data_IF_174190616715
#
_entry.id   IF_174190616715
#
_cell.length_a   1.000
_cell.length_b   1.000
_cell.length_c   1.000
_cell.angle_alpha   90.00
_cell.angle_beta   90.00
_cell.angle_gamma   90.00
#
_symmetry.space_group_name_H-M   'P 1'
#
loop_
_entity.id
_entity.type
_entity.pdbx_description
1 polymer ?
#
# COMPACT_ATOMS: atom_id res chain seq x y z
N UNK A 1 -12.48 -12.86 3.17
CA UNK A 1 -13.83 -12.97 3.27
C UNK A 1 -14.57 -13.54 2.56
N UNK A 2 -14.55 -13.39 0.95
CA UNK A 2 -15.51 -13.95 -0.29
C UNK A 2 -14.69 -14.47 -1.35
N UNK A 3 -14.20 -15.64 -0.38
CA UNK A 3 -13.15 -16.57 -1.58
C UNK A 3 -14.38 -17.53 -2.47
N UNK A 4 -15.53 -17.91 -1.37
CA UNK A 4 -16.92 -18.74 -2.29
C UNK A 4 -17.38 -17.47 -2.78
N UNK A 5 -18.29 -17.77 -3.13
CA UNK A 5 -19.37 -17.11 -4.01
C UNK A 5 -20.79 -16.90 -3.17
N UNK A 6 -20.98 -15.54 -2.79
CA UNK A 6 -21.72 -14.92 -2.07
C UNK A 6 -23.33 -15.30 -2.93
N UNK A 7 -24.22 -15.45 -1.86
CA UNK A 7 -25.60 -15.24 -2.66
C UNK A 7 -26.16 -13.79 -1.84
N UNK A 8 -26.32 -12.91 -3.27
CA UNK A 8 -26.95 -11.48 -3.39
C UNK A 8 -28.39 -11.61 -3.41
N UNK A 9 -29.21 -11.67 -2.27
CA UNK A 9 -30.92 -11.40 -2.40
C UNK A 9 -30.66 -9.95 -3.52
N UNK A 10 -32.09 -9.70 -3.69
CA UNK A 10 -32.96 -8.56 -4.75
C UNK A 10 -32.06 -7.53 -4.29
N UNK A 11 -31.62 -6.65 -4.75
CA UNK A 11 -31.27 -5.05 -4.59
C UNK A 11 -32.51 -3.94 -4.17
N UNK A 12 -32.78 -3.21 -3.52
CA UNK A 12 -33.66 -2.78 -3.28
C UNK A 12 -32.94 -0.90 -3.42
N UNK A 13 -33.81 0.12 -3.78
CA UNK A 13 -33.07 1.36 -3.37
C UNK A 13 -33.24 1.92 -2.13
N UNK A 14 -31.72 2.35 -2.38
CA UNK A 14 -31.77 3.29 -0.30
C UNK A 14 -32.55 4.69 -0.65
N UNK A 15 -32.98 4.88 0.66
CA UNK A 15 -33.49 5.89 0.96
C UNK A 15 -32.97 7.17 0.77
N UNK A 16 -32.75 8.61 0.52
CA UNK A 16 -31.96 9.59 0.25
C UNK A 16 -31.54 9.99 2.36
N UNK A 17 -32.76 9.21 2.93
CA UNK A 17 -32.35 9.70 4.45
C UNK A 17 -31.36 8.99 5.13
N UNK A 18 -31.34 7.74 4.50
CA UNK A 18 -30.65 6.27 5.15
C UNK A 18 -29.47 6.43 4.33
N UNK A 19 -29.35 7.23 3.37
CA UNK A 19 -28.10 7.18 2.28
C UNK A 19 -27.26 8.24 3.52
N UNK A 20 -27.57 9.31 3.83
CA UNK A 20 -27.22 10.40 4.31
C UNK A 20 -26.75 10.18 5.61
N UNK A 21 -27.30 9.46 6.31
CA UNK A 21 -27.20 8.67 7.61
C UNK A 21 -25.35 7.66 7.69
N UNK A 22 -25.84 6.91 6.91
CA UNK A 22 -24.84 6.04 6.15
C UNK A 22 -23.42 7.26 5.91
N UNK A 23 -23.35 7.40 5.10
CA UNK A 23 -22.45 8.39 4.67
C UNK A 23 -22.13 9.09 6.04
N UNK A 24 -22.65 9.56 6.90
CA UNK A 24 -22.01 10.14 7.80
C UNK A 24 -21.61 9.53 9.15
N UNK A 25 -22.27 8.23 8.77
CA UNK A 25 -21.28 7.13 9.98
C UNK A 25 -20.36 6.30 9.29
N UNK A 26 -19.71 6.74 7.88
CA UNK A 26 -18.90 6.51 7.31
C UNK A 26 -17.60 7.51 7.26
N UNK A 27 -17.88 8.98 7.37
CA UNK A 27 -17.26 10.11 7.70
C UNK A 27 -16.71 10.13 9.24
N UNK A 28 -17.58 9.39 10.31
CA UNK A 28 -17.13 9.02 11.54
C UNK A 28 -16.35 8.29 11.96
N UNK A 29 -16.79 7.05 11.31
CA UNK A 29 -16.11 5.85 11.48
C UNK A 29 -14.08 5.67 10.62
N UNK A 30 -14.20 6.35 9.37
CA UNK A 30 -13.16 6.62 8.53
C UNK A 30 -12.12 7.75 9.89
N UNK A 31 -13.10 9.10 9.98
CA UNK A 31 -12.12 10.20 10.40
C UNK A 31 -12.05 11.21 9.22
N UNK A 32 -13.12 11.28 8.24
CA UNK A 32 -12.85 11.36 6.46
C UNK A 32 -12.33 12.57 6.92
N UNK A 33 -11.53 13.98 6.22
CA UNK A 33 -11.33 15.34 6.68
C UNK A 33 -12.32 15.84 5.71
N UNK A 34 -13.84 16.77 6.67
CA UNK A 34 -14.44 17.44 5.38
C UNK A 34 -13.53 18.55 5.96
N UNK A 35 -13.32 19.63 4.58
CA UNK A 35 -13.19 20.72 4.35
C UNK A 35 -14.00 21.62 4.93
N UNK A 36 -13.37 22.44 5.86
CA UNK A 36 -14.57 23.45 7.26
C UNK A 36 -14.82 24.39 5.84
N UNK A 37 -16.27 24.49 6.01
CA UNK A 37 -17.06 25.43 5.23
C UNK A 37 -16.38 26.92 5.78
N UNK A 38 -15.47 27.79 4.53
CA UNK A 38 -15.07 28.83 4.79
C UNK A 38 -16.21 30.01 5.77
N UNK A 39 -16.71 30.15 6.54
CA UNK A 39 -17.52 30.86 7.36
C UNK A 39 -16.60 32.57 7.69
N UNK A 40 -16.88 33.59 6.85
CA UNK A 40 -16.28 34.68 7.30
C UNK A 40 -14.79 35.30 6.76
N UNK A 41 -14.44 36.40 6.08
CA UNK A 41 -13.39 37.17 5.68
C UNK A 41 -12.27 36.86 5.21
N UNK A 42 -11.84 36.65 3.67
CA UNK A 42 -11.38 37.96 3.42
C UNK A 42 -10.77 37.59 1.89
N UNK A 43 -10.78 38.51 1.40
CA UNK A 43 -11.05 38.54 0.18
C UNK A 43 -9.56 38.47 -1.47
N UNK A 44 -9.55 37.10 -1.34
CA UNK A 44 -8.89 36.66 -2.54
C UNK A 44 -8.58 35.35 -3.92
N UNK A 45 -9.29 36.44 -4.81
CA UNK A 45 -8.64 35.66 -6.23
C UNK A 45 -9.14 34.17 -6.52
N UNK A 46 -9.97 33.67 -7.74
CA UNK A 46 -10.19 32.46 -8.04
C UNK A 46 -8.99 31.81 -9.10
N UNK A 47 -8.43 31.04 -8.12
CA UNK A 47 -7.81 29.96 -9.13
C UNK A 47 -7.83 28.43 -8.56
N UNK A 48 -8.11 27.94 -6.71
CA UNK A 48 -8.51 26.90 -6.81
C UNK A 48 -9.25 25.96 -7.20
N UNK A 49 -9.60 24.63 -7.38
CA UNK A 49 -9.99 23.84 -7.44
C UNK A 49 -11.38 23.96 -6.18
N UNK A 50 -12.86 23.71 -7.13
CA UNK A 50 -13.51 24.16 -5.97
C UNK A 50 -13.38 23.06 -4.50
N UNK A 51 -12.67 23.57 -3.28
CA UNK A 51 -12.83 22.12 -2.64
C UNK A 51 -14.30 21.43 -1.91
N UNK A 52 -14.04 20.24 -1.84
CA UNK A 52 -14.74 19.49 -1.77
C UNK A 52 -16.34 19.77 -0.54
N UNK A 53 -17.21 19.93 -0.71
CA UNK A 53 -18.47 20.50 -0.04
C UNK A 53 -18.78 19.02 0.59
N UNK A 54 -19.40 19.13 1.87
CA UNK A 54 -19.77 18.03 2.83
C UNK A 54 -21.05 16.91 1.63
N UNK A 55 -21.68 17.61 0.83
CA UNK A 55 -22.32 17.22 -0.13
C UNK A 55 -21.85 16.45 -1.36
N UNK A 56 -20.76 16.85 -1.27
CA UNK A 56 -19.93 16.25 -2.59
C UNK A 56 -19.40 14.62 -1.88
N UNK A 57 -18.59 15.15 -1.01
CA UNK A 57 -18.03 13.82 0.07
C UNK A 57 -19.25 13.03 0.40
N UNK A 58 -20.94 12.92 0.92
CA UNK A 58 -21.32 11.96 0.73
C UNK A 58 -21.81 11.44 -0.42
N UNK A 59 -21.81 11.99 -1.70
CA UNK A 59 -22.10 11.78 -2.89
C UNK A 59 -21.03 10.78 -3.49
N UNK A 60 -19.75 11.17 -3.41
CA UNK A 60 -18.75 10.79 -3.45
C UNK A 60 -18.10 9.05 -2.98
N UNK A 61 -19.04 8.84 -1.42
CA UNK A 61 -19.26 8.39 -0.90
C UNK A 61 -20.34 6.93 -1.38
N UNK A 62 -21.20 7.40 -1.31
CA UNK A 62 -22.51 6.63 -1.38
C UNK A 62 -23.31 7.49 -2.53
N UNK A 63 -22.75 7.44 -3.53
CA UNK A 63 -23.89 7.20 -4.93
C UNK A 63 -24.84 7.74 -5.17
N UNK A 64 -25.84 8.53 -6.06
CA UNK A 64 -27.58 8.89 -5.79
C UNK A 64 -28.44 7.10 -5.59
N UNK A 65 -27.59 6.38 -7.04
CA UNK A 65 -28.19 5.43 -7.80
C UNK A 65 -27.91 4.09 -7.06
N UNK A 66 -27.31 3.89 -4.74
CA UNK A 66 -27.22 3.41 -4.12
C UNK A 66 -28.39 2.59 -3.82
N UNK A 67 -28.31 1.10 -4.41
CA UNK A 67 -28.61 -0.13 -4.16
C UNK A 67 -28.29 -0.94 -3.03
N UNK A 68 -29.29 -1.37 -2.09
CA UNK A 68 -28.59 -2.58 -1.27
C UNK A 68 -29.29 -3.47 -1.26
N UNK A 69 -28.74 -4.96 -1.13
CA UNK A 69 -29.12 -6.09 -0.58
C UNK A 69 -28.63 -7.00 0.22
N UNK A 70 -29.22 -8.00 0.71
CA UNK A 70 -28.45 -8.80 1.75
C UNK A 70 -27.57 -9.81 1.01
N UNK A 71 -26.61 -10.48 1.55
CA UNK A 71 -26.12 -11.95 1.21
C UNK A 71 -25.82 -12.10 2.58
N UNK A 72 -25.31 -13.89 1.99
CA UNK A 72 -24.99 -14.87 2.49
C UNK A 72 -24.20 -15.53 1.78
N UNK A 73 -22.79 -15.84 2.85
CA UNK A 73 -21.53 -16.53 2.76
C UNK A 73 -21.10 -17.19 3.63
N UNK A 74 -19.66 -17.85 3.49
CA UNK A 74 -19.55 -18.92 4.34
C UNK A 74 -17.50 -18.38 4.76
N UNK A 75 -17.78 -18.41 5.62
CA UNK A 75 -16.32 -18.16 6.25
C UNK A 75 -15.69 -18.91 7.70
N UNK A 76 -14.06 -19.40 6.97
CA UNK A 76 -13.09 -19.95 7.51
C UNK A 76 -13.20 -21.61 7.61
N UNK A 77 -12.35 -21.85 8.03
CA UNK A 77 -12.40 -23.55 7.62
C UNK A 77 -13.33 -24.25 7.76
N UNK A 78 -14.37 -24.10 9.09
CA UNK A 78 -15.68 -24.63 9.07
C UNK A 78 -16.79 -24.45 8.93
N UNK A 79 -16.46 -23.19 7.73
CA UNK A 79 -17.79 -22.68 6.63
C UNK A 79 -18.90 -22.26 7.60
N UNK A 80 -18.78 -21.55 8.45
CA UNK A 80 -19.25 -21.08 9.58
C UNK A 80 -20.10 -19.98 8.47
N UNK A 81 -21.45 -20.17 8.30
CA UNK A 81 -22.62 -18.94 8.00
C UNK A 81 -22.11 -17.74 8.39
N UNK A 82 -22.11 -16.37 7.13
CA UNK A 82 -22.03 -15.27 7.13
C UNK A 82 -22.99 -14.48 6.78
N UNK A 83 -23.57 -13.39 6.81
CA UNK A 83 -24.50 -12.78 6.97
C UNK A 83 -24.32 -11.40 6.76
N UNK A 84 -25.04 -10.68 5.98
CA UNK A 84 -24.54 -9.12 6.15
C UNK A 84 -25.29 -8.41 4.62
N UNK A 85 -25.00 -7.33 4.45
CA UNK A 85 -25.70 -5.94 3.90
C UNK A 85 -24.44 -5.60 2.66
N UNK A 86 -24.82 -5.80 1.52
CA UNK A 86 -23.94 -5.01 0.00
C UNK A 86 -24.29 -3.46 -0.33
N UNK A 87 -23.71 -2.74 -0.65
CA UNK A 87 -24.00 -1.56 -0.96
C UNK A 87 -23.72 -1.40 -2.46
N UNK A 88 -24.23 -1.30 -3.53
CA UNK A 88 -23.99 -1.32 -4.52
C UNK A 88 -24.35 -0.01 -5.33
N UNK A 89 -23.51 0.97 -6.48
CA UNK A 89 -23.71 2.01 -7.09
C UNK A 89 -22.67 2.11 -8.06
N UNK A 90 -22.60 3.04 -8.82
CA UNK A 90 -21.79 3.80 -9.58
C UNK A 90 -20.96 4.85 -9.12
N UNK A 91 -19.77 5.45 -9.23
CA UNK A 91 -18.82 6.40 -8.91
C UNK A 91 -18.71 7.16 -10.48
N UNK A 92 -18.78 6.64 -12.15
CA UNK A 92 -18.67 7.07 -12.98
C UNK A 92 -19.58 6.54 -13.81
N UNK A 93 -19.57 6.96 -14.98
CA UNK A 93 -21.29 6.22 -16.02
C UNK A 93 -20.29 4.61 -16.16
N UNK A 94 -19.97 3.90 -15.76
CA UNK A 94 -19.35 2.33 -15.23
C UNK A 94 -20.40 1.65 -15.08
N UNK A 95 -19.82 0.52 -14.84
CA UNK A 95 -21.17 -0.82 -14.18
C UNK A 95 -21.25 -0.53 -12.97
N UNK A 96 -22.47 -0.90 -12.63
CA UNK A 96 -22.98 -0.94 -10.99
C UNK A 96 -22.00 -2.00 -10.24
N UNK A 97 -21.09 -1.80 -9.15
CA UNK A 97 -20.70 -2.25 -8.44
C UNK A 97 -20.87 -2.10 -6.71
N UNK A 98 -20.16 -3.55 -6.38
CA UNK A 98 -20.30 -3.37 -4.80
C UNK A 98 -19.44 -2.36 -4.45
N UNK A 99 -19.45 -0.92 -3.31
CA UNK A 99 -19.09 -0.22 -2.76
C UNK A 99 -18.34 -0.48 -1.78
N UNK A 100 -19.54 -0.86 -1.00
CA UNK A 100 -19.66 -0.97 0.71
C UNK A 100 -20.07 -2.13 0.42
N UNK A 101 -19.45 -3.33 1.85
CA UNK A 101 -20.24 -4.07 2.31
C UNK A 101 -20.35 -4.02 4.33
N UNK A 102 -21.29 -4.48 4.95
CA UNK A 102 -21.36 -4.29 6.42
C UNK A 102 -21.74 -5.97 6.76
N UNK A 103 -21.24 -6.48 7.83
CA UNK A 103 -21.21 -8.02 8.44
C UNK A 103 -22.35 -7.28 9.72
N UNK A 104 -23.58 -8.43 9.36
CA UNK A 104 -24.12 -8.30 11.08
C UNK A 104 -24.15 -9.41 11.24
N UNK A 105 -24.50 -10.64 10.77
CA UNK A 105 -24.01 -11.78 12.11
C UNK A 105 -22.90 -12.80 11.04
N UNK A 106 -22.60 -13.50 12.08
CA UNK A 106 -21.34 -14.37 12.07
C UNK A 106 -20.08 -14.61 12.75
N UNK A 107 -18.87 -14.61 12.35
CA UNK A 107 -17.64 -14.55 12.80
C UNK A 107 -17.35 -13.23 12.19
N UNK A 108 -16.40 -12.01 12.60
CA UNK A 108 -16.12 -10.67 12.47
C UNK A 108 -17.58 -9.36 12.42
N UNK A 109 -18.51 -10.00 12.80
CA UNK A 109 -19.56 -9.08 13.01
C UNK A 109 -19.75 -8.35 13.56
N UNK A 110 -18.42 -6.97 12.97
CA UNK A 110 -18.35 -5.43 14.30
C UNK A 110 -19.64 -4.54 13.56
N UNK A 111 -20.64 -4.91 12.58
CA UNK A 111 -21.80 -4.19 12.46
C UNK A 111 -20.92 -2.75 11.38
N UNK A 112 -19.70 -2.64 11.65
CA UNK A 112 -18.61 -1.66 10.57
C UNK A 112 -18.60 -1.77 9.13
N UNK A 113 -19.22 -0.50 8.31
CA UNK A 113 -18.61 -0.54 6.43
C UNK A 113 -17.73 -0.55 6.52
N UNK A 114 -17.01 -1.87 5.38
CA UNK A 114 -16.24 -2.07 5.08
C UNK A 114 -15.98 -1.47 3.56
N UNK A 115 -14.87 -0.59 3.35
CA UNK A 115 -15.09 -0.21 1.31
C UNK A 115 -14.83 -1.63 0.94
N UNK A 116 -15.32 -2.10 -0.44
CA UNK A 116 -14.52 -2.43 -1.53
C UNK A 116 -12.94 -1.48 -1.81
N UNK A 117 -12.24 -2.44 -2.84
CA UNK A 117 -11.16 -2.08 -3.81
C UNK A 117 -11.71 -1.27 -4.87
N UNK A 118 -13.02 -1.12 -5.53
CA UNK A 118 -13.47 -0.30 -6.35
C UNK A 118 -13.86 1.05 -5.79
N UNK A 119 -14.10 1.05 -4.31
CA UNK A 119 -14.55 3.04 -3.72
C UNK A 119 -13.66 2.97 -3.26
N UNK A 120 -12.14 2.32 -2.81
CA UNK A 120 -10.99 2.70 -2.57
C UNK A 120 -10.20 3.63 -4.18
N UNK A 121 -10.58 3.06 -5.06
CA UNK A 121 -10.35 3.17 -6.53
C UNK A 121 -10.41 4.90 -6.94
N UNK A 122 -12.16 4.90 -5.85
CA UNK A 122 -12.24 6.44 -6.85
C UNK A 122 -12.34 7.36 -5.32
N UNK A 123 -12.02 7.07 -4.60
CA UNK A 123 -11.82 7.49 -3.91
C UNK A 123 -10.27 7.62 -2.61
N UNK A 124 -9.34 8.12 -2.88
CA UNK A 124 -8.47 7.94 -2.24
C UNK A 124 -8.37 8.71 -0.81
N UNK A 125 -6.97 7.88 0.07
CA UNK A 125 -6.79 8.47 1.81
C UNK A 125 -8.11 8.02 2.40
N UNK A 126 -9.03 7.33 2.31
CA UNK A 126 -10.24 7.20 3.25
C UNK A 126 -9.38 5.98 4.04
N UNK A 127 -8.57 5.17 4.23
CA UNK A 127 -7.84 4.53 5.14
C UNK A 127 -6.43 4.48 4.43
N UNK A 128 -5.80 4.27 6.05
CA UNK A 128 -4.25 4.10 5.48
C UNK A 128 -3.70 3.29 4.20
N UNK A 129 -2.80 3.43 3.77
CA UNK A 129 -1.76 2.28 2.75
C UNK A 129 -1.36 1.91 3.44
N UNK A 130 -1.15 0.31 3.38
CA UNK A 130 0.29 -0.04 3.40
C UNK A 130 0.81 -0.84 2.24
N UNK A 131 2.15 -1.27 1.98
CA UNK A 131 2.59 -1.84 1.04
C UNK A 131 3.18 -3.57 1.06
N UNK A 132 3.16 -4.12 0.40
CA UNK A 132 3.86 -5.56 0.29
C UNK A 132 4.53 -5.55 -1.04
N UNK A 133 5.84 -6.77 -1.22
CA UNK A 133 6.10 -6.96 -2.32
C UNK A 133 4.81 -8.01 -3.38
N UNK A 134 5.07 -7.80 -4.55
CA UNK A 134 4.40 -8.77 -5.35
C UNK A 134 4.17 -10.25 -5.01
N UNK A 135 5.42 -10.45 -5.13
CA UNK A 135 5.15 -11.80 -4.54
C UNK A 135 4.69 -12.01 -3.50
N UNK A 136 4.07 -11.53 -2.08
CA UNK A 136 3.22 -11.84 -0.94
C UNK A 136 1.71 -11.46 -1.49
N UNK A 137 1.74 -10.26 -2.30
CA UNK A 137 0.65 -9.62 -3.02
C UNK A 137 -0.19 -10.97 -3.92
N UNK A 138 0.29 -11.79 -4.90
CA UNK A 138 -0.04 -12.95 -5.46
C UNK A 138 -0.67 -13.48 -4.40
N UNK A 139 -0.13 -13.94 -2.83
CA UNK A 139 -0.87 -14.97 -2.08
C UNK A 139 -2.19 -14.42 -1.20
N UNK A 140 -2.11 -12.86 -1.25
CA UNK A 140 -3.05 -12.24 -0.68
C UNK A 140 -4.21 -12.70 -1.49
N UNK A 141 -4.25 -12.44 -2.72
CA UNK A 141 -5.21 -12.73 -3.68
C UNK A 141 -6.05 -14.20 -3.72
N UNK A 142 -5.16 -15.10 -3.10
CA UNK A 142 -6.16 -16.36 -2.85
C UNK A 142 -6.67 -16.30 -1.76
N UNK A 143 -6.87 -15.16 -1.04
CA UNK A 143 -7.22 -15.21 0.22
C UNK A 143 -6.24 -14.99 1.67
N UNK A 144 -4.94 -15.51 1.21
CA UNK A 144 -4.32 -15.11 2.86
C UNK A 144 -4.22 -14.07 3.28
N UNK A 145 -3.75 -13.87 4.55
CA UNK A 145 -3.77 -12.49 5.34
C UNK A 145 -2.44 -12.20 4.94
N UNK A 146 -2.01 -10.78 5.50
CA UNK A 146 -1.01 -10.73 5.03
C UNK A 146 -0.35 -11.08 7.04
N UNK A 147 0.86 -11.08 6.58
CA UNK A 147 2.56 -11.79 7.66
C UNK A 147 2.84 -10.22 7.81
N UNK A 148 3.12 -10.07 9.27
CA UNK A 148 4.07 -8.74 9.71
C UNK A 148 5.74 -9.06 8.99
N UNK A 149 5.88 -10.20 8.49
CA UNK A 149 7.32 -10.12 7.51
C UNK A 149 6.79 -9.69 5.95
N UNK A 150 5.65 -9.63 5.59
CA UNK A 150 4.97 -9.32 4.56
C UNK A 150 4.70 -7.64 4.44
N UNK A 151 4.74 -7.11 5.38
CA UNK A 151 4.85 -5.68 5.50
C UNK A 151 6.61 -5.50 4.42
N UNK A 152 6.05 -4.04 3.44
CA UNK A 152 7.28 -3.77 2.81
C UNK A 152 7.23 -2.10 3.18
N UNK A 153 8.00 -1.80 3.09
CA UNK A 153 8.36 -0.08 3.29
C UNK A 153 9.02 -0.26 5.35
N UNK A 154 10.03 0.09 5.60
CA UNK A 154 10.51 0.49 6.62
C UNK A 154 9.96 1.28 7.45
N UNK A 155 9.79 1.28 8.35
CA UNK A 155 9.14 2.12 9.77
C UNK A 155 9.11 3.55 9.67
N UNK A 156 8.65 4.61 9.67
CA UNK A 156 7.43 4.55 10.16
C UNK A 156 6.51 4.06 9.54
N UNK A 157 5.09 3.27 9.86
CA UNK A 157 3.83 3.25 8.94
C UNK A 157 2.95 4.06 9.24
N UNK A 158 1.95 4.42 8.34
CA UNK A 158 1.06 5.72 8.71
C UNK A 158 0.25 5.17 10.37
N UNK A 159 -0.04 6.42 10.90
CA UNK A 159 -0.24 6.31 12.15
C UNK A 159 -1.65 5.69 12.43
N UNK A 160 -2.54 5.57 11.40
CA UNK A 160 -4.08 5.29 11.60
C UNK A 160 -3.91 3.77 11.14
N UNK A 161 -2.78 3.27 10.70
CA UNK A 161 -2.57 1.61 10.70
C UNK A 161 -2.38 1.15 12.32
N UNK A 162 -3.21 1.65 13.01
CA UNK A 162 -3.65 0.83 14.44
C UNK A 162 -4.44 -0.51 14.46
N UNK A 163 -4.70 -1.17 15.44
CA UNK A 163 -5.41 -2.79 15.33
C UNK A 163 -6.63 -2.18 15.41
N UNK A 164 -7.34 -2.86 14.70
CA UNK A 164 -8.39 -2.51 14.84
C UNK A 164 -9.02 -1.98 13.80
N UNK A 165 -8.04 -1.40 12.67
CA UNK A 165 -8.04 -0.65 11.81
C UNK A 165 -8.21 -0.81 10.51
N UNK A 166 -9.19 -0.26 9.81
CA UNK A 166 -9.63 -1.12 8.57
C UNK A 166 -8.20 -0.20 7.46
N UNK A 167 -7.44 -0.79 6.92
CA UNK A 167 -6.42 -0.88 5.54
C UNK A 167 -6.44 -1.28 4.22
N UNK A 168 -6.10 -0.47 3.53
CA UNK A 168 -5.79 -1.11 2.24
C UNK A 168 -3.79 -1.54 2.09
N UNK A 169 -3.94 -2.39 1.39
CA UNK A 169 -2.67 -2.60 0.50
C UNK A 169 -2.32 -2.65 -0.24
N UNK A 170 -1.13 -1.83 -1.15
CA UNK A 170 -0.72 -1.99 -2.44
C UNK A 170 0.25 -2.86 -2.98
N UNK A 171 0.85 -3.44 -3.73
CA UNK A 171 2.24 -3.78 -4.30
C UNK A 171 3.25 -2.95 -4.89
N UNK A 172 4.24 -3.30 -4.32
CA UNK A 172 5.72 -2.19 -4.43
C UNK A 172 5.44 -1.85 -6.15
N UNK A 173 5.00 -2.74 -6.51
CA UNK A 173 5.30 -2.56 -7.88
C UNK A 173 4.11 -1.53 -8.52
N UNK A 174 2.94 -1.15 -7.50
CA UNK A 174 1.76 -0.42 -7.87
C UNK A 174 1.17 0.25 -6.68
N UNK A 175 2.48 0.99 -6.03
CA UNK A 175 2.27 1.88 -4.82
C UNK A 175 0.67 2.47 -4.91
N UNK A 176 0.69 3.37 -5.60
CA UNK A 176 -0.45 4.36 -5.78
C UNK A 176 -1.60 3.37 -5.68
N UNK A 177 -2.21 1.94 -5.71
CA UNK A 177 -3.38 1.35 -6.01
C UNK A 177 -3.55 0.33 -5.42
N UNK A 178 -4.44 0.37 -4.12
CA UNK A 178 -5.38 -0.35 -3.23
C UNK A 178 -5.61 -2.13 -3.95
N UNK A 179 -5.14 -2.84 -3.76
CA UNK A 179 -5.37 -3.94 -4.21
C UNK A 179 -5.93 -5.04 -3.50
N UNK A 180 -6.23 -4.80 -2.04
CA UNK A 180 -6.39 -5.38 -1.20
C UNK A 180 -6.72 -4.65 0.08
N UNK A 181 -7.93 -4.86 0.84
CA UNK A 181 -8.25 -4.69 1.92
C UNK A 181 -8.58 -5.87 3.27
N UNK A 182 -8.16 -4.98 4.12
CA UNK A 182 -7.96 -6.13 5.40
C UNK A 182 -7.90 -4.94 7.23
N UNK A 183 -8.42 -5.86 7.71
CA UNK A 183 -7.83 -5.24 9.33
C UNK A 183 -6.74 -5.49 9.80
N UNK A 184 -6.14 -4.57 10.38
CA UNK A 184 -5.31 -4.24 11.42
C UNK A 184 -5.21 -5.62 12.59
N UNK A 185 -4.37 -6.76 12.75
CA UNK A 185 -4.81 -7.51 14.05
C UNK A 185 -3.25 -7.08 15.03
N UNK A 186 -2.52 -5.99 14.68
CA UNK A 186 -2.01 -5.63 15.78
C UNK A 186 -1.53 -4.01 15.46
N UNK A 187 -0.99 -3.53 16.23
CA UNK A 187 -0.54 -2.03 16.15
C UNK A 187 0.62 -1.74 14.88
N UNK A 188 0.31 -1.44 13.67
CA UNK A 188 1.11 -1.54 12.51
C UNK A 188 1.88 -0.54 12.57
N UNK A 189 1.46 0.60 13.40
CA UNK A 189 2.16 2.50 13.42
C UNK A 189 2.70 2.16 14.41
N UNK A 190 3.02 1.20 15.34
CA UNK A 190 3.66 1.56 16.20
C UNK A 190 5.02 0.08 16.68
N UNK A 191 5.21 -0.63 14.84
CA UNK A 191 6.01 -1.45 15.05
C UNK A 191 7.52 -0.85 14.24
N UNK A 192 8.53 -1.03 15.15
CA UNK A 192 9.86 -0.45 14.96
C UNK A 192 10.75 -1.66 13.77
N UNK A 193 10.35 -2.76 13.86
CA UNK A 193 10.86 -3.19 12.82
C UNK A 193 9.81 -4.89 12.12
N UNK A 194 10.11 -4.78 11.40
CA UNK A 194 9.19 -6.01 10.41
C UNK A 194 9.94 -7.24 10.01
N UNK A 195 11.25 -7.34 10.04
CA UNK A 195 12.06 -7.96 9.84
C UNK A 195 12.16 -9.28 11.43
N UNK A 196 12.04 -10.53 11.22
CA UNK A 196 12.20 -11.30 12.34
C UNK A 196 11.03 -11.60 13.44
N UNK A 197 9.83 -10.49 12.87
CA UNK A 197 8.52 -10.53 13.66
C UNK A 197 7.69 -12.10 12.93
N UNK A 198 6.77 -12.64 14.04
CA UNK A 198 6.59 -13.51 13.33
C UNK A 198 4.74 -13.25 14.01
N UNK A 199 3.58 -12.73 13.06
CA UNK A 199 2.06 -12.95 13.27
C UNK A 199 1.66 -12.75 12.01
N UNK A 200 0.63 -12.56 11.78
CA UNK A 200 -0.45 -12.02 11.42
C UNK A 200 -0.49 -10.24 11.83
N UNK A 201 -0.09 -9.78 10.96
CA UNK A 201 -0.35 -8.36 10.60
C UNK A 201 -1.52 -7.95 10.10
N UNK A 202 -2.19 -8.29 9.10
CA UNK A 202 -3.47 -7.89 9.02
C UNK A 202 -4.47 -9.04 8.10
N UNK A 203 -5.45 -8.78 8.45
CA UNK A 203 -6.73 -10.01 8.21
C UNK A 203 -7.09 -9.54 6.75
N UNK A 204 -7.15 -10.79 6.04
CA UNK A 204 -8.20 -9.93 4.70
C UNK A 204 -9.84 -10.37 4.79
N UNK A 205 -10.03 -9.17 4.21
CA UNK A 205 -11.83 -9.40 3.77
C UNK A 205 -11.58 -9.19 2.27
N UNK A 206 -11.40 -8.32 1.68
CA UNK A 206 -11.43 -8.29 0.18
C UNK A 206 -10.22 -7.95 0.01
N UNK A 207 -10.57 -8.56 -1.71
CA UNK A 207 -9.51 -8.42 -2.87
C UNK A 207 -9.67 -8.01 -4.22
N UNK A 208 -8.63 -7.62 -5.18
CA UNK A 208 -9.20 -8.11 -6.83
C UNK A 208 -9.16 -9.59 -6.59
N UNK A 209 -10.18 -9.71 -7.87
CA UNK A 209 -10.14 -11.34 -7.87
C UNK A 209 -11.11 -12.18 -7.29
N UNK A 210 -11.53 -11.67 -5.96
CA UNK A 210 -12.66 -12.64 -5.03
C UNK A 210 -14.13 -12.30 -5.85
N UNK A 211 -14.85 -12.95 -5.43
CA UNK A 211 -15.80 -13.13 -5.75
C UNK A 211 -17.69 -11.91 -5.22
N UNK A 212 -16.90 -11.32 -4.23
CA UNK A 212 -17.52 -10.25 -4.65
C UNK A 212 -16.85 -9.24 -5.39
N UNK A 213 -15.78 -8.71 -5.61
CA UNK A 213 -15.15 -8.14 -6.52
C UNK A 213 -15.72 -8.67 -8.31
N UNK A 214 -15.66 -9.91 -8.06
CA UNK A 214 -16.31 -10.36 -9.80
C UNK A 214 -17.54 -10.18 -9.86
N UNK A 215 -18.32 -9.99 -8.65
CA UNK A 215 -19.48 -9.68 -8.93
C UNK A 215 -20.26 -8.29 -9.40
N UNK A 216 -21.65 -8.74 -10.40
CA UNK A 216 -21.84 -7.35 -10.29
C UNK A 216 -23.58 -7.74 -10.97
N UNK A 217 -24.54 -7.09 -10.80
CA UNK A 217 -26.34 -6.99 -10.91
C UNK A 217 -26.24 -7.74 -12.09
N UNK A 218 -25.66 -6.80 -13.26
CA UNK A 218 -25.48 -7.35 -14.79
C UNK A 218 -24.86 -8.77 -15.01
N UNK A 219 -24.05 -9.80 -14.48
CA UNK A 219 -23.12 -10.25 -14.68
C UNK A 219 -22.38 -10.48 -15.56
N UNK A 220 -21.67 -8.75 -15.41
CA UNK A 220 -20.35 -8.35 -16.03
C UNK A 220 -19.51 -8.56 -15.02
N UNK A 221 -17.70 -9.17 -15.76
CA UNK A 221 -16.59 -9.50 -14.96
C UNK A 221 -16.48 -8.10 -14.18
N UNK A 222 -15.39 -8.66 -13.08
CA UNK A 222 -14.82 -7.55 -12.61
C UNK A 222 -13.92 -6.87 -13.57
N UNK A 223 -13.84 -5.55 -12.62
CA UNK A 223 -12.78 -4.22 -13.69
C UNK A 223 -11.41 -4.60 -13.03
N UNK A 224 -10.34 -5.01 -13.61
CA UNK A 224 -9.12 -4.95 -13.19
C UNK A 224 -8.31 -3.51 -12.88
N UNK A 225 -7.52 -3.61 -11.70
CA UNK A 225 -7.48 -2.55 -11.28
C UNK A 225 -6.20 -1.73 -11.95
N UNK A 226 -6.79 -0.34 -12.19
CA UNK A 226 -6.27 0.75 -13.01
C UNK A 226 -4.27 0.76 -12.67
N UNK A 227 -3.85 1.24 -13.77
CA UNK A 227 -2.76 1.29 -13.64
C UNK A 227 -1.69 2.32 -12.30
N UNK A 228 -2.30 3.35 -12.71
CA UNK A 228 -2.16 4.75 -11.72
C UNK A 228 -3.50 5.29 -10.83
N UNK A 229 -3.49 5.62 -9.51
CA UNK A 229 -4.71 6.48 -9.02
C UNK A 229 -4.18 7.93 -8.68
N UNK A 230 -4.08 8.95 -8.73
CA UNK A 230 -3.78 10.13 -8.30
C UNK A 230 -4.13 10.20 -6.66
N UNK A 231 -3.73 10.72 -6.06
CA UNK A 231 -4.22 11.00 -4.71
C UNK A 231 -3.65 10.11 -3.77
N UNK A 232 -3.41 9.09 -4.10
CA UNK A 232 -2.89 7.83 -3.39
C UNK A 232 -1.51 8.08 -2.73
N UNK A 233 -0.75 8.58 -4.10
CA UNK A 233 1.01 9.03 -4.03
C UNK A 233 1.41 10.12 -3.46
N UNK A 234 0.62 11.01 -3.64
CA UNK A 234 1.23 12.47 -3.09
C UNK A 234 0.90 12.33 -1.61
N UNK A 235 0.16 11.74 -1.14
CA UNK A 235 -0.15 11.20 0.80
C UNK A 235 1.60 10.35 1.37
N UNK A 236 2.16 9.74 0.15
CA UNK A 236 3.89 8.86 0.06
C UNK A 236 4.65 9.89 0.05
N UNK A 237 4.24 11.08 -0.80
CA UNK A 237 5.20 11.63 -0.96
C UNK A 237 5.29 13.29 0.49
N UNK A 238 4.25 13.22 0.75
CA UNK A 238 3.86 14.22 1.80
C UNK A 238 4.79 13.65 3.20
N UNK A 239 4.61 12.57 2.89
CA UNK A 239 5.29 11.78 4.57
C UNK A 239 6.32 11.52 4.44
N UNK A 240 7.06 11.49 3.21
CA UNK A 240 8.47 11.11 3.49
C UNK A 240 9.10 12.73 3.03
N UNK A 241 8.77 13.34 2.79
CA UNK A 241 8.61 14.88 2.99
C UNK A 241 9.00 15.20 4.95
N UNK A 242 7.78 15.01 5.32
CA UNK A 242 7.94 15.38 6.85
C UNK A 242 8.51 14.40 7.79
N UNK A 243 9.22 13.38 7.11
CA UNK A 243 10.20 12.53 7.93
C UNK A 243 11.62 12.90 7.79
N UNK A 244 12.30 13.39 6.40
CA UNK A 244 13.27 14.29 6.20
C UNK A 244 13.03 15.96 7.18
N UNK A 245 11.88 16.06 7.24
CA UNK A 245 12.11 17.38 8.13
C UNK A 245 12.20 17.34 10.15
N UNK A 246 12.11 15.78 10.23
CA UNK A 246 12.09 15.79 11.68
C UNK A 246 13.70 14.70 11.97
N UNK A 247 14.19 14.32 10.36
CA UNK A 247 15.58 14.06 11.09
C UNK A 247 16.58 14.80 10.87
N UNK A 248 16.38 16.17 10.08
CA UNK A 248 16.94 17.35 9.94
C UNK A 248 16.63 18.21 11.51
N UNK A 249 15.43 18.18 12.68
CA UNK A 249 15.33 18.62 13.68
C UNK A 249 16.24 18.08 14.75
N UNK A 250 16.30 16.86 14.60
CA UNK A 250 17.48 15.93 15.88
C UNK A 250 18.88 15.86 15.80
N UNK A 251 19.40 17.15 14.67
CA UNK A 251 20.97 17.06 14.50
C UNK A 251 21.21 18.23 15.31
N UNK A 252 20.65 19.31 15.99
CA UNK A 252 20.73 20.65 16.55
C UNK A 252 20.65 20.65 18.08
N UNK A 253 21.11 19.44 18.56
CA UNK A 253 21.43 19.95 20.13
C UNK A 253 22.72 19.69 20.84
N UNK A 254 23.67 20.16 20.51
CA UNK A 254 25.34 19.67 20.96
C UNK A 254 25.53 21.30 21.90
N UNK A 255 25.92 21.70 22.68
CA UNK A 255 26.73 22.45 23.55
C UNK A 255 27.11 22.25 25.16
N UNK A 256 27.94 21.69 25.20
CA UNK A 256 29.50 21.96 26.04
C UNK A 256 29.19 22.41 27.44
N UNK A 257 29.86 20.61 27.71
CA UNK A 257 31.40 21.50 28.82
C UNK A 257 31.23 21.11 30.02
N UNK A 258 31.01 20.40 31.13
CA UNK A 258 32.31 20.53 32.33
C UNK A 258 32.57 18.81 32.88
N UNK A 259 34.03 19.46 32.66
CA UNK A 259 35.28 18.33 33.40
C UNK A 259 35.06 18.22 35.07
N UNK A 260 34.81 17.07 35.41
CA UNK A 260 35.47 16.71 36.41
C UNK A 260 35.97 15.11 36.90
N UNK A 261 37.54 15.10 36.63
CA UNK A 261 38.42 13.88 37.11
C UNK A 261 37.73 13.06 38.87
N UNK A 262 37.64 11.94 39.29
CA UNK A 262 38.38 10.58 38.90
C UNK A 262 37.38 9.83 40.22
N UNK A 263 37.16 8.12 40.03
CA UNK A 263 38.14 7.15 40.63
C UNK A 263 37.55 6.10 40.29
N UNK A 264 38.34 5.01 40.40
CA UNK A 264 38.43 3.94 39.42
C UNK A 264 37.60 2.66 40.38
N UNK A 265 36.82 1.92 39.25
CA UNK A 265 37.20 0.43 39.58
C UNK A 265 36.59 -0.41 37.62
N UNK A 266 37.27 -1.18 37.52
CA UNK A 266 36.66 -2.08 36.18
C UNK A 266 36.94 -3.16 36.84
N UNK A 267 36.26 -4.77 36.57
CA UNK A 267 35.92 -4.81 34.98
C UNK A 267 34.48 -5.70 35.40
N UNK A 268 33.39 -6.07 34.55
CA UNK A 268 32.96 -6.74 33.75
C UNK A 268 32.06 -6.69 32.36
N UNK A 269 32.45 -7.41 31.39
CA UNK A 269 31.60 -7.28 30.08
C UNK A 269 30.38 -7.36 29.83
N UNK A 270 29.83 -6.32 29.23
CA UNK A 270 29.14 -6.75 27.97
C UNK A 270 28.70 -5.61 27.01
N UNK A 271 29.38 -5.86 25.23
CA UNK A 271 29.85 -4.86 24.34
C UNK A 271 28.32 -4.26 24.54
N UNK A 272 28.31 -2.96 24.34
CA UNK A 272 27.70 -1.97 23.48
C UNK A 272 27.69 -2.10 22.19
N UNK A 273 26.38 -2.25 21.61
CA UNK A 273 26.75 -2.07 19.67
C UNK A 273 26.93 -1.00 19.18
N UNK A 274 27.92 -0.52 18.66
CA UNK A 274 28.61 0.81 18.22
C UNK A 274 27.63 1.03 16.80
N UNK A 275 27.10 2.06 16.23
CA UNK A 275 26.72 3.01 14.84
C UNK A 275 27.64 2.17 13.75
N UNK A 276 26.95 1.38 13.09
CA UNK A 276 26.50 0.15 11.97
C UNK A 276 27.97 1.35 10.92
N UNK A 277 28.83 1.26 10.76
CA UNK A 277 29.68 1.76 9.89
C UNK A 277 28.95 1.03 8.52
N UNK A 278 28.65 1.36 7.28
CA UNK A 278 28.45 1.10 6.18
C UNK A 278 29.33 0.01 5.92
N UNK A 279 29.29 -1.57 5.98
CA UNK A 279 30.54 -2.53 5.58
C UNK A 279 30.83 -2.25 3.92
N UNK A 280 31.58 -2.37 3.48
CA UNK A 280 32.23 -2.18 2.01
C UNK A 280 31.32 -3.76 1.40
N UNK A 281 30.46 -4.03 0.38
CA UNK A 281 30.14 -4.90 0.36
C UNK A 281 31.33 -5.74 -0.39
N UNK A 282 31.21 -7.51 -0.47
CA UNK A 282 32.39 -8.34 -0.67
C UNK A 282 32.73 -7.80 -2.13
N UNK A 283 33.14 -8.55 -3.24
CA UNK A 283 33.39 -8.86 -4.31
C UNK A 283 32.47 -9.65 -5.14
N UNK A 284 31.87 -10.38 -4.03
CA UNK A 284 30.75 -11.77 -4.25
C UNK A 284 29.51 -10.94 -4.28
N UNK A 285 29.29 -10.15 -3.14
CA UNK A 285 27.98 -9.41 -3.01
C UNK A 285 27.53 -8.60 -4.36
N UNK A 286 29.24 -7.73 -4.88
CA UNK A 286 28.82 -7.55 -6.31
C UNK A 286 28.25 -8.02 -7.11
N UNK A 287 29.00 -8.97 -7.72
CA UNK A 287 28.64 -9.58 -8.42
C UNK A 287 27.06 -10.19 -8.85
N UNK A 288 27.11 -10.95 -7.13
CA UNK A 288 25.51 -11.37 -7.28
C UNK A 288 24.27 -10.22 -7.98
N UNK A 289 24.57 -9.12 -7.25
CA UNK A 289 23.80 -7.59 -7.31
C UNK A 289 24.51 -7.47 -9.14
N UNK A 290 25.17 -8.01 -9.80
CA UNK A 290 24.82 -7.45 -11.05
C UNK A 290 24.51 -8.38 -12.15
N UNK A 291 24.51 -9.60 -12.06
CA UNK A 291 23.74 -10.56 -12.22
C UNK A 291 22.31 -10.75 -11.77
N UNK A 292 21.42 -10.08 -10.83
CA UNK A 292 20.17 -10.18 -10.37
C UNK A 292 19.89 -9.16 -11.13
N UNK A 293 20.41 -7.76 -11.20
CA UNK A 293 19.59 -6.77 -12.08
C UNK A 293 19.73 -6.92 -13.68
N UNK A 294 20.98 -8.00 -13.91
CA UNK A 294 20.60 -8.36 -15.78
C UNK A 294 19.50 -8.92 -15.33
N UNK A 295 19.23 -10.29 -14.62
CA UNK A 295 18.11 -11.08 -14.64
C UNK A 295 16.41 -10.51 -14.80
N UNK A 296 16.79 -9.22 -13.36
CA UNK A 296 15.44 -8.48 -13.36
C UNK A 296 14.94 -7.68 -14.37
N UNK A 297 16.12 -7.19 -14.98
CA UNK A 297 15.88 -6.54 -16.81
C UNK A 297 15.15 -7.18 -17.28
N UNK A 298 15.68 -8.14 -18.22
CA UNK A 298 15.19 -9.34 -18.25
C UNK A 298 13.75 -9.15 -18.70
N UNK A 299 13.33 -9.64 -17.04
CA UNK A 299 11.92 -10.09 -16.40
C UNK A 299 11.44 -9.11 -16.47
N UNK A 300 11.54 -7.80 -16.40
CA UNK A 300 10.68 -6.38 -16.58
C UNK A 300 10.26 -6.37 -18.36
N UNK A 301 11.21 -6.31 -19.10
CA UNK A 301 11.16 -6.29 -20.14
C UNK A 301 10.62 -7.15 -21.11
N UNK A 302 10.29 -8.29 -20.75
CA UNK A 302 9.13 -9.25 -20.82
C UNK A 302 7.97 -9.36 -20.41
N UNK A 303 7.64 -8.57 -19.23
CA UNK A 303 6.07 -8.40 -18.88
C UNK A 303 6.04 -6.69 -19.08
N UNK A 304 6.45 -5.99 -19.58
CA UNK A 304 6.38 -4.67 -20.11
C UNK A 304 5.89 -4.66 -22.16
N UNK A 305 6.54 -5.96 -22.54
CA UNK A 305 6.60 -5.89 -23.63
C UNK A 305 6.12 -7.63 -24.04
N UNK A 306 5.23 -8.12 -24.00
CA UNK A 306 4.24 -9.39 -24.32
C UNK A 306 4.47 -9.67 -25.78
N UNK A 307 4.48 -8.94 -26.88
CA UNK A 307 3.82 -9.10 -28.04
C UNK A 307 5.10 -8.61 -28.62
N UNK A 308 5.85 -8.12 -28.40
CA UNK A 308 6.77 -7.27 -29.52
C UNK A 308 8.43 -8.26 -29.95
N UNK A 309 8.58 -8.33 -31.05
CA UNK A 309 9.79 -9.06 -31.37
C UNK A 309 11.19 -8.60 -30.15
N UNK A 310 11.46 -9.62 -29.41
CA UNK A 310 12.72 -9.61 -28.74
C UNK A 310 11.96 -8.63 -27.62
N UNK A 311 10.81 -8.51 -27.20
CA UNK A 311 10.25 -7.88 -26.03
C UNK A 311 11.00 -6.37 -25.97
N UNK A 312 11.33 -5.89 -26.86
CA UNK A 312 11.43 -4.31 -26.90
C UNK A 312 13.18 -4.55 -27.37
N UNK A 313 14.20 -5.55 -26.87
CA UNK A 313 15.05 -5.55 -26.87
C UNK A 313 15.64 -4.72 -28.48
N UNK A 314 15.98 -3.81 -29.06
CA UNK A 314 17.02 -3.49 -30.07
C UNK A 314 18.26 -4.33 -30.21
N UNK A 315 18.28 -5.40 -30.42
CA UNK A 315 20.09 -6.18 -30.92
C UNK A 315 20.25 -5.84 -32.31
N UNK A 316 21.96 -5.48 -32.64
CA UNK A 316 23.15 -5.70 -31.21
C UNK A 316 23.07 -4.57 -30.10
N UNK A 317 22.92 -4.71 -29.22
CA UNK A 317 23.16 -3.64 -27.75
C UNK A 317 24.48 -3.71 -27.88
N UNK A 318 25.13 -2.02 -27.56
CA UNK A 318 26.30 -2.09 -27.28
C UNK A 318 26.86 -2.06 -25.98
N UNK A 319 27.89 -2.37 -25.36
CA UNK A 319 28.42 -2.79 -23.90
C UNK A 319 27.88 -1.49 -22.93
N UNK A 320 27.88 0.04 -23.19
CA UNK A 320 27.22 1.05 -22.77
C UNK A 320 26.10 1.00 -22.69
N UNK A 321 25.60 1.07 -23.30
CA UNK A 321 23.90 0.56 -23.14
C UNK A 321 23.23 0.23 -22.43
N UNK A 322 23.68 -1.25 -23.29
CA UNK A 322 23.51 -2.81 -21.62
C UNK A 322 23.76 -1.94 -20.47
N UNK A 323 24.78 -1.29 -20.04
CA UNK A 323 24.86 -1.09 -18.87
C UNK A 323 24.14 -0.02 -18.22
N UNK A 324 23.89 0.72 -19.02
CA UNK A 324 23.28 2.12 -18.13
C UNK A 324 21.72 1.86 -18.66
N UNK A 325 21.20 1.13 -19.33
CA UNK A 325 19.41 0.51 -19.93
C UNK A 325 19.50 -0.99 -18.85
N UNK A 326 19.72 -1.70 -18.65
CA UNK A 326 20.13 -3.25 -18.21
C UNK A 326 20.49 -3.44 -16.86
N UNK A 327 21.68 -2.52 -16.27
CA UNK A 327 22.10 -2.82 -14.93
C UNK A 327 22.25 -2.13 -13.83
N UNK A 328 22.64 -0.42 -14.42
CA UNK A 328 22.74 0.23 -13.66
C UNK A 328 21.38 0.71 -13.02
N UNK A 329 20.33 0.91 -13.60
CA UNK A 329 18.91 1.04 -13.04
C UNK A 329 18.65 0.67 -11.86
N UNK A 330 18.50 -1.20 -12.24
CA UNK A 330 18.26 -2.44 -11.02
C UNK A 330 19.68 -2.75 -9.99
N UNK A 331 20.74 -1.73 -10.02
CA UNK A 331 21.45 -1.85 -8.91
C UNK A 331 21.24 -1.19 -7.21
N UNK A 332 21.26 -1.83 -6.26
CA UNK A 332 20.71 -1.48 -4.82
C UNK A 332 21.65 -0.23 -4.50
N UNK A 333 21.27 0.90 -5.19
CA UNK A 333 22.01 1.68 -5.17
C UNK A 333 21.08 3.23 -4.21
N UNK A 334 21.27 3.28 -2.52
CA UNK A 334 20.49 4.24 -2.10
C UNK A 334 21.38 5.25 -1.43
N UNK A 335 22.38 5.33 -1.40
CA UNK A 335 23.23 6.35 -1.50
C UNK A 335 24.00 6.63 -2.37
N UNK A 336 24.78 8.04 -2.26
CA UNK A 336 25.82 8.28 -3.02
C UNK A 336 27.19 7.69 -2.55
N UNK A 337 27.64 7.31 -1.59
CA UNK A 337 28.52 6.35 -0.87
C UNK A 337 28.52 4.60 -1.56
N UNK A 338 27.20 4.13 -1.91
CA UNK A 338 26.89 3.13 -2.55
C UNK A 338 27.42 2.98 -4.28
N UNK A 339 26.81 4.00 -4.12
CA UNK A 339 27.46 4.59 -6.05
C UNK A 339 28.83 4.01 -6.30
N UNK A 340 29.64 4.02 -5.45
CA UNK A 340 30.94 3.75 -5.45
C UNK A 340 31.25 2.36 -5.37
N UNK A 341 30.77 2.09 -4.49
CA UNK A 341 31.01 0.24 -4.76
C UNK A 341 30.31 -0.60 -5.37
N UNK A 342 29.19 0.12 -6.15
CA UNK A 342 28.80 -0.89 -7.32
C UNK A 342 28.47 -0.77 -8.42
N UNK A 343 30.30 -0.54 -9.03
CA UNK A 343 30.89 -0.17 -10.27
C UNK A 343 31.62 -1.46 -10.77
N UNK A 344 31.49 -1.81 -12.20
CA UNK A 344 31.74 -2.95 -12.83
C UNK A 344 33.46 -2.84 -13.19
N UNK A 345 34.03 -2.10 -12.04
CA UNK A 345 35.65 -2.15 -11.76
C UNK A 345 36.09 -3.04 -10.54
N UNK A 346 35.24 -2.79 -9.63
CA UNK A 346 34.83 -3.99 -8.43
C UNK A 346 34.29 -4.94 -8.62
N UNK A 347 33.66 -5.63 -9.35
CA UNK A 347 33.06 -6.86 -10.05
C UNK A 347 34.29 -8.44 -9.99
N UNK A 348 34.47 -9.19 -9.89
CA UNK A 348 35.15 -10.11 -10.64
C UNK A 348 35.74 -10.16 -11.88
N UNK A 349 35.09 -9.98 -12.65
CA UNK A 349 34.70 -9.87 -14.38
C UNK A 349 35.85 -8.04 -14.51
N UNK A 350 35.86 -7.09 -13.64
CA UNK A 350 36.60 -6.00 -14.01
C UNK A 350 36.26 -5.38 -15.04
N UNK A 351 35.62 -5.75 -16.18
CA UNK A 351 34.90 -5.33 -17.14
C UNK A 351 33.73 -5.63 -17.79
N UNK A 352 32.63 -4.96 -18.29
CA UNK A 352 31.99 -5.72 -19.23
C UNK A 352 31.79 -6.52 -20.13
N UNK A 353 32.99 -6.69 -20.94
CA UNK A 353 33.31 -7.27 -21.85
C UNK A 353 33.35 -9.31 -21.16
N UNK A 354 33.79 -8.95 -20.08
CA UNK A 354 33.87 -10.07 -18.95
C UNK A 354 32.64 -11.04 -18.71
N UNK A 355 31.59 -9.77 -18.41
CA UNK A 355 30.52 -10.21 -17.80
C UNK A 355 29.62 -10.48 -18.81
N UNK A 356 29.50 -9.42 -20.22
CA UNK A 356 28.69 -10.31 -21.29
C UNK A 356 29.59 -11.88 -21.74
#
# INVERSE_FOLDING_TARGET
MFKKKPTIKNLSPLRSSDRRKLADQIISDYRIAIPSTPGEASDVTPTNPAQPTLTSIRNALLPENCLSARFTTTAGPDLREVQGTVYVGTHSDGDERVLWFKIDQGPGAEKRLYPTVYMLWHNANIVPLLHTPEFVMGKLRSGADLMTPGLANEPPFDERAVKGAVVAVASLDRVAVPLFVGVCEIDVSALGEVQGTKGHAVRGIHWEGDELWAWSPSSRPGVPAPEYLEGWDEVEEEREAGIEEKVQGLELEDKDGQEVEADAAEPAHEAAEEPIAEKEPTTKEIDDAFEKAFLYSLYKLKQDNPSTPNHGLSLPISPSAFMANMITPYLPVYTAQQAQYYQIKKTSWKNVKKFL
#
